data_IF_700942292625
#
_entry.id   IF_700942292625
#
_cell.length_a   1.000
_cell.length_b   1.000
_cell.length_c   1.000
_cell.angle_alpha   90.00
_cell.angle_beta   90.00
_cell.angle_gamma   90.00
#
_symmetry.space_group_name_H-M   'P 1'
#
loop_
_entity.id
_entity.type
_entity.pdbx_description
1 polymer ?
#
# COMPACT_ATOMS: atom_id res chain seq x y z
N UNK A 1 2.98 14.72 4.15
CA UNK A 1 2.37 13.27 4.25
C UNK A 1 0.81 13.41 3.35
N UNK A 2 0.27 13.27 2.16
CA UNK A 2 -1.37 13.51 1.76
C UNK A 2 -1.95 11.71 2.33
N UNK A 3 -2.85 12.39 2.82
CA UNK A 3 -4.20 11.30 2.88
C UNK A 3 -4.36 10.78 1.98
N UNK A 4 -3.63 9.47 1.90
CA UNK A 4 -4.98 8.62 0.36
C UNK A 4 -6.12 7.82 0.65
N UNK A 5 -7.18 8.36 0.68
CA UNK A 5 -8.60 7.65 1.12
C UNK A 5 -8.87 6.59 0.04
N UNK A 6 -9.10 5.69 0.75
CA UNK A 6 -9.63 5.47 2.12
C UNK A 6 -8.90 5.68 3.00
N UNK A 7 -9.26 6.07 4.07
CA UNK A 7 -8.60 6.11 5.44
C UNK A 7 -9.09 5.50 6.83
N UNK A 8 -8.67 4.82 7.70
CA UNK A 8 -9.00 4.47 8.83
C UNK A 8 -10.27 5.28 9.48
N UNK A 9 -11.44 5.04 10.52
CA UNK A 9 -11.92 3.46 10.27
C UNK A 9 -12.38 3.30 9.21
N UNK A 10 -12.77 1.93 8.99
CA UNK A 10 -12.96 1.44 7.88
C UNK A 10 -14.59 1.01 7.41
N UNK A 11 -15.37 0.74 7.06
CA UNK A 11 -17.04 0.14 6.51
C UNK A 11 -16.34 -0.63 5.83
N UNK A 12 -17.56 -1.94 5.89
CA UNK A 12 -16.81 -2.92 4.62
C UNK A 12 -16.74 -2.11 3.24
N UNK A 13 -17.70 -1.20 2.74
CA UNK A 13 -17.27 -0.80 1.29
C UNK A 13 -15.98 0.24 1.24
N UNK A 14 -15.70 0.99 2.15
CA UNK A 14 -14.28 1.47 2.06
C UNK A 14 -13.10 0.63 2.32
N UNK A 15 -13.19 -0.85 2.84
CA UNK A 15 -12.38 -1.71 3.13
C UNK A 15 -12.74 -2.03 1.84
N UNK A 16 -13.02 -2.89 1.28
CA UNK A 16 -13.36 -3.53 -0.22
C UNK A 16 -12.84 -2.39 -0.81
N UNK A 17 -13.06 -0.71 -1.16
CA UNK A 17 -12.76 0.04 -1.82
C UNK A 17 -10.79 -0.15 -1.88
N UNK A 18 -10.58 -0.25 -0.51
CA UNK A 18 -8.88 -0.05 -0.68
C UNK A 18 -8.04 -1.17 -1.01
N UNK A 19 -8.56 -2.29 -0.71
CA UNK A 19 -8.46 -3.79 -1.01
C UNK A 19 -7.96 -3.38 -2.89
N UNK A 20 -9.52 -2.97 -3.53
CA UNK A 20 -9.57 -2.89 -4.86
C UNK A 20 -8.25 -2.12 -5.43
N UNK A 21 -8.52 -0.80 -4.74
CA UNK A 21 -6.98 0.28 -5.12
C UNK A 21 -5.63 -0.26 -5.03
N UNK A 22 -5.45 -1.37 -4.15
CA UNK A 22 -4.01 -1.82 -3.75
C UNK A 22 -4.23 -2.56 -4.89
N UNK A 23 -4.81 -3.44 -5.30
CA UNK A 23 -4.97 -4.90 -6.47
C UNK A 23 -4.75 -4.11 -7.99
N UNK A 24 -5.17 -2.90 -8.04
CA UNK A 24 -4.88 -2.13 -8.98
C UNK A 24 -3.97 -1.96 -9.17
N UNK A 25 -3.10 -1.37 -8.12
CA UNK A 25 -1.41 -1.24 -8.36
C UNK A 25 -1.12 -2.03 -8.16
N UNK A 26 -0.83 -3.43 -8.17
CA UNK A 26 -0.23 -4.62 -8.10
C UNK A 26 -0.08 -4.77 -9.21
N UNK A 27 -1.72 -4.96 -9.86
CA UNK A 27 -1.65 -5.37 -11.08
C UNK A 27 -0.63 -4.84 -12.31
N UNK A 28 -0.70 -3.51 -12.43
CA UNK A 28 0.11 -2.87 -13.00
C UNK A 28 1.62 -3.32 -13.03
N UNK A 29 2.05 -4.24 -12.00
CA UNK A 29 3.65 -4.21 -11.78
C UNK A 29 4.99 -3.39 -12.19
N UNK A 30 4.42 -1.81 -11.55
CA UNK A 30 4.77 -0.86 -11.83
C UNK A 30 5.32 -0.51 -10.47
N UNK A 31 6.94 -0.57 -10.00
CA UNK A 31 6.93 -0.45 -8.54
C UNK A 31 6.95 1.33 -8.31
N UNK A 32 7.39 1.78 -9.20
CA UNK A 32 7.08 3.52 -8.63
C UNK A 32 5.42 3.87 -8.43
N UNK A 33 4.40 3.33 -8.83
CA UNK A 33 3.19 3.44 -8.68
C UNK A 33 2.71 2.72 -7.40
N UNK A 34 3.46 1.23 -7.27
CA UNK A 34 3.28 0.17 -5.95
C UNK A 34 3.79 0.71 -4.80
N UNK A 35 4.50 1.25 -4.78
CA UNK A 35 5.71 1.69 -3.44
C UNK A 35 4.63 2.60 -3.19
N UNK A 36 3.97 3.80 -3.65
CA UNK A 36 3.52 4.83 -2.90
C UNK A 36 2.72 4.84 -1.76
N UNK A 37 1.82 3.46 -2.53
CA UNK A 37 0.88 2.82 -1.12
C UNK A 37 1.56 2.80 0.23
N UNK A 38 2.74 3.03 0.78
CA UNK A 38 3.61 2.69 1.61
C UNK A 38 4.07 4.46 2.62
N UNK A 39 4.06 4.10 3.74
CA UNK A 39 4.64 5.33 4.21
C UNK A 39 6.32 5.04 3.78
N UNK A 40 7.04 6.45 4.00
CA UNK A 40 8.57 6.43 3.74
C UNK A 40 8.73 5.99 4.68
N UNK A 41 8.91 5.39 5.66
CA UNK A 41 9.16 4.51 7.02
C UNK A 41 8.84 2.72 6.88
N UNK A 42 8.30 2.58 6.15
CA UNK A 42 7.28 1.28 6.34
C UNK A 42 7.90 0.49 6.27
N UNK A 43 7.86 -0.72 6.94
CA UNK A 43 8.70 -2.11 7.62
C UNK A 43 7.89 -3.15 7.19
N UNK A 44 8.48 -3.96 6.82
CA UNK A 44 7.80 -5.33 5.89
C UNK A 44 8.36 -5.97 6.44
N UNK A 45 7.82 -7.63 6.15
CA UNK A 45 8.00 -8.62 5.69
C UNK A 45 7.66 -10.01 4.93
N UNK A 46 8.14 -9.48 3.28
CA UNK A 46 7.54 -10.38 2.33
C UNK A 46 8.77 -11.93 2.15
N UNK A 47 7.97 -12.62 2.74
CA UNK A 47 8.18 -13.79 2.81
C UNK A 47 9.84 -13.73 3.90
N UNK A 48 11.18 -14.40 3.47
CA UNK A 48 12.05 -14.18 3.53
C UNK A 48 13.00 -12.97 3.97
N UNK A 49 12.57 -12.05 3.38
CA UNK A 49 12.85 -10.57 3.37
C UNK A 49 11.95 -9.78 3.85
N UNK A 50 12.94 -8.74 4.91
CA UNK A 50 12.47 -7.71 5.47
C UNK A 50 12.51 -6.15 5.14
N UNK A 51 12.35 -5.67 3.98
CA UNK A 51 12.39 -4.49 3.58
C UNK A 51 12.45 -3.53 4.74
N UNK A 52 12.77 -1.95 4.87
CA UNK A 52 12.72 -0.92 5.60
C UNK A 52 12.76 0.24 5.17
N UNK A 53 11.93 0.91 4.85
CA UNK A 53 11.53 1.96 3.92
C UNK A 53 10.98 1.99 2.89
N UNK A 54 10.50 3.11 2.46
CA UNK A 54 10.22 3.08 1.01
C UNK A 54 10.72 2.74 -0.24
N UNK A 55 12.28 2.83 0.30
CA UNK A 55 13.40 2.99 -1.07
C UNK A 55 14.19 1.50 -1.22
N UNK A 56 13.81 1.03 0.13
CA UNK A 56 14.44 -0.02 0.23
C UNK A 56 14.19 -1.31 -0.52
#
# INVERSE_FOLDING_TARGET
MDLRPPVPPFTTDTAMQKVRMAEDAWNSRDPDRVVQVYTEDTRWRNRAEFPVGRAA
#
